data_IF_812704334775
#
_entry.id   IF_812704334775
#
_cell.length_a   1.000
_cell.length_b   1.000
_cell.length_c   1.000
_cell.angle_alpha   90.00
_cell.angle_beta   90.00
_cell.angle_gamma   90.00
#
_symmetry.space_group_name_H-M   'P 1'
#
loop_
_entity.id
_entity.type
_entity.pdbx_description
1 polymer ?
#
# COMPACT_ATOMS: atom_id res chain seq x y z
N UNK A 1 14.97 20.05 3.41
CA UNK A 1 13.34 19.53 4.08
C UNK A 1 13.18 18.15 3.04
N UNK A 2 12.88 17.24 3.85
CA UNK A 2 12.95 15.88 3.48
C UNK A 2 11.43 16.13 2.37
N UNK A 3 11.10 15.65 1.44
CA UNK A 3 10.04 14.57 0.60
C UNK A 3 9.02 13.81 1.29
N UNK A 4 8.41 13.68 1.64
CA UNK A 4 7.56 12.49 2.27
C UNK A 4 7.81 11.56 1.63
N UNK A 5 8.51 10.26 1.95
CA UNK A 5 8.76 8.82 1.59
C UNK A 5 7.81 7.82 2.58
N UNK A 6 7.66 6.43 2.10
CA UNK A 6 6.98 5.81 2.51
C UNK A 6 8.06 5.03 3.22
N UNK A 7 7.94 4.64 4.58
CA UNK A 7 9.03 3.98 5.14
C UNK A 7 8.86 2.73 5.70
N UNK A 8 7.45 1.98 5.87
CA UNK A 8 6.95 1.06 5.94
C UNK A 8 5.80 0.41 4.81
N UNK A 9 5.66 -0.39 4.21
CA UNK A 9 4.66 -1.28 4.07
C UNK A 9 4.54 -2.59 4.39
N UNK A 10 2.72 -2.73 4.70
CA UNK A 10 2.42 -4.57 5.10
C UNK A 10 1.20 -4.75 4.90
N UNK A 11 1.32 -5.61 4.82
CA UNK A 11 -0.24 -6.51 4.83
C UNK A 11 -0.90 -7.57 5.87
N UNK A 12 -2.13 -6.68 6.29
CA UNK A 12 -2.84 -7.55 7.29
C UNK A 12 -2.26 -7.45 8.57
N UNK A 13 -1.35 -6.36 8.84
CA UNK A 13 -0.66 -5.87 9.85
C UNK A 13 0.55 -6.98 10.29
N UNK A 14 0.75 -8.02 9.77
CA UNK A 14 1.61 -9.20 9.48
C UNK A 14 3.13 -8.53 9.09
N UNK A 15 4.06 -9.24 10.14
CA UNK A 15 5.49 -9.00 9.48
C UNK A 15 5.56 -10.64 8.57
N UNK A 16 4.98 -11.36 8.51
CA UNK A 16 5.07 -12.41 7.41
C UNK A 16 3.89 -12.76 6.74
N UNK A 17 3.98 -12.16 5.40
CA UNK A 17 2.55 -12.21 4.69
C UNK A 17 2.87 -13.36 3.37
N UNK A 18 3.01 -14.78 3.76
CA UNK A 18 3.11 -16.19 3.13
C UNK A 18 2.11 -16.56 3.65
N UNK A 19 1.06 -17.21 3.17
CA UNK A 19 -0.03 -18.28 3.17
C UNK A 19 -1.22 -17.49 4.27
N UNK A 20 -0.89 -16.42 4.20
CA UNK A 20 -2.34 -15.30 5.05
C UNK A 20 -3.53 -15.73 4.60
N UNK A 21 -3.72 -16.78 3.69
CA UNK A 21 -4.92 -17.43 3.69
C UNK A 21 -6.12 -16.08 3.11
N UNK A 22 -5.81 -15.21 2.99
CA UNK A 22 -7.05 -13.94 2.83
C UNK A 22 -6.68 -13.35 1.04
N UNK A 23 -7.33 -13.37 0.26
CA UNK A 23 -7.67 -13.46 -1.14
C UNK A 23 -7.73 -11.71 -1.49
N UNK A 24 -7.92 -10.65 -0.68
CA UNK A 24 -8.04 -9.67 -0.53
C UNK A 24 -7.74 -8.86 0.69
N UNK A 25 -6.46 -8.97 0.77
CA UNK A 25 -5.20 -8.80 1.67
C UNK A 25 -5.53 -6.93 2.15
N UNK A 26 -5.89 -6.51 2.79
CA UNK A 26 -5.68 -5.33 3.51
C UNK A 26 -4.22 -4.45 3.62
N UNK A 27 -4.11 -3.28 3.12
CA UNK A 27 -2.75 -2.60 3.00
C UNK A 27 -2.78 -1.60 3.65
N UNK A 28 -1.70 -1.43 4.22
CA UNK A 28 -0.83 -0.49 5.11
C UNK A 28 0.55 0.36 4.85
N UNK A 29 0.50 1.55 4.82
CA UNK A 29 1.74 2.49 4.64
C UNK A 29 2.13 3.58 5.67
N UNK A 30 3.32 3.94 6.19
CA UNK A 30 3.89 4.84 6.37
C UNK A 30 4.36 5.69 6.06
N UNK A 31 4.02 7.01 6.10
CA UNK A 31 4.80 8.17 5.51
C UNK A 31 5.72 8.52 6.68
N UNK A 32 7.06 8.72 5.91
CA UNK A 32 8.84 9.86 7.04
C UNK A 32 8.64 10.33 6.44
N UNK A 33 8.22 11.83 6.90
CA UNK A 33 8.33 13.31 6.43
C UNK A 33 9.04 14.47 7.69
N UNK A 34 9.57 15.28 7.53
CA UNK A 34 9.94 16.57 8.29
C UNK A 34 9.00 17.39 8.10
N UNK A 35 8.45 17.31 7.07
CA UNK A 35 6.97 18.52 6.76
C UNK A 35 6.30 18.32 8.32
N UNK A 36 5.83 19.94 8.55
CA UNK A 36 5.37 20.15 9.84
C UNK A 36 3.94 20.33 8.84
N UNK A 37 2.45 19.68 9.63
CA UNK A 37 1.32 19.62 9.40
C UNK A 37 0.87 19.20 7.86
N UNK A 38 1.66 17.99 8.16
CA UNK A 38 1.39 17.03 6.67
C UNK A 38 0.42 15.86 6.65
N UNK A 39 -0.05 15.80 5.53
CA UNK A 39 -1.26 15.35 5.87
C UNK A 39 -1.37 14.57 4.14
N UNK A 40 -1.76 13.46 3.99
CA UNK A 40 -1.91 12.67 2.88
C UNK A 40 -3.26 13.06 2.18
N UNK A 41 -3.62 13.14 0.92
CA UNK A 41 -4.62 13.41 -0.01
C UNK A 41 -5.01 12.44 -0.77
N UNK A 42 -4.69 11.65 -1.25
CA UNK A 42 -3.92 10.39 -2.25
C UNK A 42 -3.03 9.36 -2.23
N UNK A 43 -3.82 8.08 -2.73
CA UNK A 43 -2.56 7.24 -2.85
C UNK A 43 -2.50 6.30 -4.26
N UNK A 44 -1.69 5.88 -4.95
CA UNK A 44 -1.99 5.17 -5.64
C UNK A 44 -1.04 3.56 -5.41
N UNK A 45 -1.62 2.59 -5.81
CA UNK A 45 -0.63 0.94 -5.53
C UNK A 45 -0.64 0.79 -6.62
N UNK A 46 0.90 0.18 -6.80
CA UNK A 46 1.06 -0.69 -8.01
C UNK A 46 1.13 -2.21 -7.55
N UNK A 47 0.65 -3.23 -8.50
CA UNK A 47 1.05 -4.96 -7.71
C UNK A 47 1.93 -4.92 -9.50
N UNK A 48 3.37 -5.50 -8.48
CA UNK A 48 4.24 -6.17 -9.91
C UNK A 48 4.05 -7.37 -9.68
N UNK A 49 4.90 -7.92 -11.02
CA UNK A 49 4.65 -9.68 -11.24
C UNK A 49 6.59 -10.02 -10.03
N UNK A 50 6.69 -11.36 -10.66
CA UNK A 50 7.57 -12.27 -9.54
C UNK A 50 9.15 -11.46 -10.85
N UNK A 51 8.95 -10.77 -11.65
CA UNK A 51 10.17 -10.41 -12.51
C UNK A 51 10.57 -9.03 -12.12
N UNK A 52 9.17 -8.46 -10.94
CA UNK A 52 9.48 -6.83 -10.58
C UNK A 52 8.66 -5.81 -11.48
N UNK A 53 7.73 -6.46 -12.55
CA UNK A 53 7.63 -5.68 -13.57
C UNK A 53 5.79 -5.21 -13.12
N UNK A 54 5.34 -4.43 -13.58
CA UNK A 54 4.40 -3.96 -12.93
C UNK A 54 3.53 -4.11 -14.10
N UNK A 55 2.58 -5.13 -13.14
CA UNK A 55 1.20 -6.13 -13.66
C UNK A 55 -0.04 -4.74 -13.82
N UNK A 56 -0.46 -4.05 -12.73
CA UNK A 56 -1.59 -3.39 -12.89
C UNK A 56 -1.37 -2.11 -11.54
N UNK A 57 -1.35 -0.66 -11.95
CA UNK A 57 -1.81 0.39 -11.20
C UNK A 57 -2.63 0.47 -10.49
N UNK A 58 -3.21 1.29 -9.69
CA UNK A 58 -4.28 1.94 -9.28
C UNK A 58 -4.95 3.53 -10.00
N UNK A 59 -5.53 3.56 -10.46
CA UNK A 59 -5.73 5.55 -10.42
C UNK A 59 -5.89 5.80 -9.28
N UNK A 60 -5.40 7.27 -9.61
CA UNK A 60 -5.03 8.56 -7.95
C UNK A 60 -6.11 7.98 -7.30
N UNK A 61 -6.64 7.31 -6.02
CA UNK A 61 -7.71 7.42 -5.31
C UNK A 61 -7.40 8.31 -3.93
N UNK A 62 -7.95 9.54 -4.01
CA UNK A 62 -8.10 10.54 -3.34
C UNK A 62 -9.00 10.33 -1.72
N UNK A 63 -7.97 9.34 -0.65
CA UNK A 63 -8.44 9.04 0.22
C UNK A 63 -7.26 9.63 1.20
N UNK A 64 -7.23 9.77 2.84
CA UNK A 64 -6.38 10.04 3.58
C UNK A 64 -6.02 9.36 4.44
N UNK A 65 -6.35 8.10 4.17
CA UNK A 65 -6.59 7.25 5.02
C UNK A 65 -5.18 5.87 4.34
N UNK A 66 -4.29 5.66 5.46
CA UNK A 66 -3.05 4.79 5.16
C UNK A 66 -3.05 3.54 5.80
N UNK A 67 -4.24 3.21 6.85
CA UNK A 67 -3.93 1.74 7.58
C UNK A 67 -5.53 0.90 6.82
N UNK A 68 -5.01 -0.26 6.67
CA UNK A 68 -6.08 -0.94 6.17
C UNK A 68 -7.01 -0.48 5.19
N UNK A 69 -6.21 0.04 4.23
CA UNK A 69 -6.87 0.30 2.81
C UNK A 69 -7.35 -1.03 2.46
N UNK A 70 -8.54 -1.21 1.73
CA UNK A 70 -8.89 -2.19 1.16
C UNK A 70 -7.89 -2.12 -0.27
N UNK A 71 -7.66 -3.86 -0.68
CA UNK A 71 -7.21 -4.36 -1.72
C UNK A 71 -8.12 -3.96 -3.14
N UNK A 72 -7.00 -2.73 -3.44
CA UNK A 72 -8.08 -2.93 -4.51
C UNK A 72 -7.75 -3.07 -6.12
N UNK A 73 -7.38 -4.59 -5.90
CA UNK A 73 -6.54 -5.62 -7.44
C UNK A 73 -7.40 -6.56 -6.91
N UNK A 74 -7.70 -7.13 -8.59
CA UNK A 74 -8.27 -8.84 -8.26
C UNK A 74 -8.05 -9.58 -6.99
N UNK A 75 -9.01 -10.02 -6.29
CA UNK A 75 -8.39 -11.30 -5.39
C UNK A 75 -7.20 -12.16 -5.79
N UNK A 76 -6.28 -12.68 -4.73
CA UNK A 76 -5.17 -13.55 -4.85
C UNK A 76 -5.96 -15.04 -5.05
N UNK A 77 -5.02 -15.46 -5.95
CA UNK A 77 -5.17 -17.31 -5.89
C UNK A 77 -4.21 -17.60 -5.13
N UNK A 78 -4.54 -19.19 -5.10
CA UNK A 78 -3.55 -20.16 -4.44
C UNK A 78 -3.18 -21.08 -5.29
#
# INVERSE_FOLDING_TARGET
>A
MTNPSISSLQIEHRQETLGIGAPTPRVSWQVETSLQTWQQQAYELQCLDDDGQVRVTTERVELEQSLLVDWPFAPLRS
#
